data_IF_764753341560
#
_entry.id   IF_764753341560
#
_cell.length_a   1.000
_cell.length_b   1.000
_cell.length_c   1.000
_cell.angle_alpha   90.00
_cell.angle_beta   90.00
_cell.angle_gamma   90.00
#
_symmetry.space_group_name_H-M   'P 1'
#
loop_
_entity.id
_entity.type
_entity.pdbx_description
1 polymer ?
#
# COMPACT_ATOMS: atom_id res chain seq x y z
N UNK A 1 -3.78 -9.11 21.04
CA UNK A 1 -2.86 -8.20 20.25
C UNK A 1 -2.33 -7.45 21.88
N UNK A 2 -1.31 -7.04 21.93
CA UNK A 2 -1.02 -6.92 23.37
C UNK A 2 -0.45 -5.44 23.57
N UNK A 3 -0.97 -4.66 24.44
CA UNK A 3 -0.91 -3.09 24.24
C UNK A 3 0.20 -2.18 24.14
N UNK A 4 1.30 -2.94 25.14
CA UNK A 4 2.96 -2.39 25.26
C UNK A 4 3.12 -3.01 23.65
N UNK A 5 2.72 -4.21 22.99
CA UNK A 5 3.74 -4.39 21.86
C UNK A 5 3.13 -2.93 20.52
N UNK A 6 2.10 -2.50 21.22
CA UNK A 6 1.26 -2.02 19.88
C UNK A 6 2.07 -0.24 20.02
N UNK A 7 2.47 0.35 21.29
CA UNK A 7 2.74 1.67 21.66
C UNK A 7 4.41 1.24 21.42
N UNK A 8 5.32 0.06 21.40
CA UNK A 8 6.51 0.29 21.22
C UNK A 8 6.90 -0.14 19.54
N UNK A 9 5.56 -0.72 18.53
CA UNK A 9 5.77 -0.34 17.30
C UNK A 9 5.41 0.67 16.57
N UNK A 10 4.18 1.92 17.22
CA UNK A 10 4.47 2.82 16.80
C UNK A 10 5.31 4.26 17.27
N UNK A 11 6.34 3.69 18.21
CA UNK A 11 6.79 4.31 19.04
C UNK A 11 6.70 5.30 19.32
N UNK A 12 5.20 5.45 20.52
CA UNK A 12 5.06 6.05 21.23
C UNK A 12 4.45 5.45 22.69
N UNK A 13 4.22 6.21 23.57
CA UNK A 13 4.12 5.93 25.09
C UNK A 13 2.68 6.28 25.42
N UNK A 14 2.08 5.61 26.64
CA UNK A 14 0.70 5.66 27.25
C UNK A 14 0.08 7.27 27.82
N UNK A 15 1.11 7.65 28.30
CA UNK A 15 0.96 9.25 28.93
C UNK A 15 0.49 9.88 27.84
N UNK A 16 0.86 9.80 26.31
CA UNK A 16 1.26 10.43 25.13
C UNK A 16 -0.13 10.32 24.50
N UNK A 17 -0.29 9.20 24.50
CA UNK A 17 -1.33 8.56 24.38
C UNK A 17 -2.79 9.08 24.69
N UNK A 18 -2.87 9.30 26.21
CA UNK A 18 -3.51 9.98 26.70
C UNK A 18 -3.49 11.08 26.74
N UNK A 19 -2.61 11.93 26.66
CA UNK A 19 -2.31 13.43 26.45
C UNK A 19 -3.33 13.68 24.67
N UNK A 20 -2.85 12.98 23.55
CA UNK A 20 -3.58 13.23 22.66
C UNK A 20 -4.90 12.66 22.72
N UNK A 21 -5.18 12.15 23.37
CA UNK A 21 -6.93 11.70 23.61
C UNK A 21 -7.72 12.55 24.21
N UNK A 22 -6.92 13.12 25.22
CA UNK A 22 -7.90 14.86 26.11
C UNK A 22 -7.79 15.98 24.96
N UNK A 23 -7.06 16.04 23.88
CA UNK A 23 -6.82 17.22 23.24
C UNK A 23 -7.60 17.30 22.67
N UNK A 24 -7.80 16.10 21.96
CA UNK A 24 -9.09 15.34 20.52
C UNK A 24 -10.23 15.45 21.43
N UNK A 25 -10.82 15.21 22.79
CA UNK A 25 -11.88 15.03 23.20
C UNK A 25 -12.44 16.69 24.03
N UNK A 26 -11.80 17.27 24.24
CA UNK A 26 -11.42 19.13 24.39
C UNK A 26 -11.17 20.04 23.02
N UNK A 27 -11.19 19.07 21.88
CA UNK A 27 -11.33 20.14 20.84
C UNK A 27 -9.81 20.72 20.51
N UNK A 28 -9.28 20.90 21.96
CA UNK A 28 -7.78 21.77 21.53
C UNK A 28 -6.36 21.17 20.88
N UNK A 29 -6.60 20.20 19.76
CA UNK A 29 -5.67 19.43 18.82
C UNK A 29 -5.30 20.72 17.92
N UNK A 30 -3.87 20.41 18.15
CA UNK A 30 -3.47 20.95 16.97
C UNK A 30 -2.36 19.98 16.10
N UNK A 31 -2.90 20.57 14.71
CA UNK A 31 -2.63 19.83 13.55
C UNK A 31 -2.97 20.23 12.13
N UNK A 32 -2.47 20.07 11.15
CA UNK A 32 -3.06 20.28 10.01
C UNK A 32 -3.83 18.71 9.37
N UNK A 33 -5.15 19.18 8.89
CA UNK A 33 -5.81 17.86 8.62
C UNK A 33 -4.97 18.35 6.84
N UNK A 34 -4.92 17.25 6.39
CA UNK A 34 -5.03 16.81 4.92
C UNK A 34 -5.82 16.69 3.98
N UNK A 35 -5.86 16.97 2.86
CA UNK A 35 -6.78 16.72 1.76
C UNK A 35 -8.02 15.42 2.10
N UNK A 36 -8.92 15.77 2.70
CA UNK A 36 -9.80 14.97 2.82
C UNK A 36 -9.95 14.19 1.47
N UNK A 37 -9.52 13.26 0.83
CA UNK A 37 -9.80 12.58 0.01
C UNK A 37 -11.12 11.49 0.30
N UNK A 38 -11.63 11.52 -0.35
CA UNK A 38 -13.12 10.68 -0.58
C UNK A 38 -12.78 9.36 -1.26
N UNK A 39 -13.39 8.18 -0.58
CA UNK A 39 -12.87 6.81 -1.60
C UNK A 39 -12.02 5.94 -1.10
N UNK A 40 -11.80 5.03 -1.68
CA UNK A 40 -10.95 3.64 -1.34
C UNK A 40 -9.22 4.85 -1.57
N UNK A 41 -8.31 4.75 -0.65
CA UNK A 41 -6.92 5.10 -1.07
C UNK A 41 -6.64 4.76 -1.91
N UNK A 42 -5.87 5.94 -2.94
CA UNK A 42 -5.37 5.27 -4.30
C UNK A 42 -3.79 4.38 -3.83
N UNK A 43 -3.69 3.80 -5.17
CA UNK A 43 -2.41 2.87 -4.90
C UNK A 43 -1.51 3.63 -5.38
N UNK A 44 -2.02 4.55 -6.27
CA UNK A 44 -0.80 5.40 -7.31
C UNK A 44 -0.78 7.03 -6.94
N UNK A 45 -0.11 8.17 -7.00
CA UNK A 45 -0.43 9.43 -6.89
C UNK A 45 -0.80 9.89 -8.40
N UNK A 46 -0.63 9.05 -9.53
CA UNK A 46 -1.29 9.14 -10.83
C UNK A 46 -2.77 8.75 -11.35
N UNK A 47 -3.27 8.98 -12.46
CA UNK A 47 -4.07 8.29 -13.05
C UNK A 47 -3.81 7.05 -13.60
N UNK A 48 -4.90 6.13 -13.46
CA UNK A 48 -4.35 4.53 -13.83
C UNK A 48 -5.07 4.23 -15.30
N UNK A 49 -4.33 3.86 -16.36
CA UNK A 49 -5.04 3.70 -17.60
C UNK A 49 -5.32 2.17 -17.48
N UNK A 50 -5.93 1.42 -18.39
CA UNK A 50 -6.37 -0.08 -17.92
C UNK A 50 -5.90 -0.86 -19.67
N UNK A 51 -5.39 -1.89 -19.31
CA UNK A 51 -4.34 -2.16 -20.37
C UNK A 51 -5.03 -3.77 -20.65
N UNK A 52 -5.56 -3.91 -21.65
CA UNK A 52 -6.34 -5.46 -21.32
C UNK A 52 -5.42 -6.23 -22.66
N UNK A 53 -5.25 -7.31 -22.39
CA UNK A 53 -4.72 -8.42 -23.72
C UNK A 53 -4.61 -9.80 -23.10
N UNK A 54 -5.21 -10.87 -23.83
CA UNK A 54 -5.08 -12.55 -23.68
C UNK A 54 -4.44 -12.91 -23.69
N UNK A 55 -3.67 -13.65 -22.40
CA UNK A 55 -2.49 -14.85 -22.10
C UNK A 55 -3.24 -15.99 -22.03
N UNK A 56 -2.40 -17.13 -22.84
CA UNK A 56 -2.75 -18.49 -22.71
C UNK A 56 -2.91 -18.93 -21.42
N UNK A 57 -4.04 -19.99 -21.02
CA UNK A 57 -4.45 -20.52 -19.81
C UNK A 57 -3.35 -20.86 -19.08
N UNK A 58 -2.49 -21.65 -19.70
CA UNK A 58 -1.13 -22.03 -19.18
C UNK A 58 -0.45 -21.01 -18.37
N UNK A 59 -0.53 -19.76 -19.14
CA UNK A 59 0.32 -18.78 -18.54
C UNK A 59 -0.57 -18.23 -17.33
N UNK A 60 -1.50 -17.80 -17.41
CA UNK A 60 -2.34 -17.38 -16.36
C UNK A 60 -2.65 -18.97 -15.43
N UNK A 61 -2.50 -19.90 -15.31
CA UNK A 61 -2.77 -20.82 -14.39
C UNK A 61 -1.26 -20.73 -13.22
N UNK A 62 0.16 -20.44 -14.39
CA UNK A 62 1.50 -20.33 -13.82
C UNK A 62 1.62 -19.06 -12.81
N UNK A 63 0.96 -17.78 -13.32
CA UNK A 63 1.08 -16.41 -12.69
C UNK A 63 0.14 -17.25 -11.48
N UNK A 64 -0.86 -17.81 -10.96
CA UNK A 64 -1.51 -17.91 -10.20
C UNK A 64 -0.53 -18.62 -9.29
N UNK A 65 -0.17 -19.94 -9.42
CA UNK A 65 0.93 -20.34 -8.91
C UNK A 65 1.95 -19.56 -8.26
N UNK A 66 2.63 -18.99 -8.54
CA UNK A 66 3.66 -17.58 -8.16
C UNK A 66 3.16 -16.94 -7.17
N UNK A 67 1.70 -16.25 -7.22
CA UNK A 67 1.42 -15.08 -6.54
C UNK A 67 0.90 -15.72 -5.71
N UNK A 68 0.17 -16.95 -5.11
CA UNK A 68 -0.39 -18.03 -4.70
C UNK A 68 1.02 -18.24 -3.30
N UNK A 69 2.34 -18.60 -3.60
CA UNK A 69 3.18 -19.08 -3.67
C UNK A 69 3.93 -17.63 -2.39
N UNK A 70 3.74 -16.94 -3.24
CA UNK A 70 4.28 -15.49 -2.49
C UNK A 70 3.48 -14.60 -2.05
N UNK A 71 2.24 -14.80 -1.87
CA UNK A 71 1.23 -13.79 -1.54
C UNK A 71 1.32 -12.66 -1.51
N UNK A 72 1.35 -12.63 -2.82
CA UNK A 72 1.05 -11.51 -3.42
C UNK A 72 -0.32 -11.60 -4.75
N UNK A 73 -0.91 -9.91 -5.13
CA UNK A 73 -2.00 -10.25 -5.80
C UNK A 73 -1.72 -10.17 -7.19
N UNK A 74 -2.45 -10.53 -8.34
CA UNK A 74 -1.79 -10.36 -10.27
C UNK A 74 -1.40 -9.45 -10.28
N UNK A 75 -2.64 -8.33 -9.83
CA UNK A 75 -1.74 -7.04 -10.61
C UNK A 75 -0.49 -6.77 -10.14
N UNK A 76 -0.33 -6.94 -8.80
CA UNK A 76 1.30 -6.65 -8.42
C UNK A 76 2.41 -7.32 -8.66
N UNK A 77 2.08 -8.59 -8.91
CA UNK A 77 3.31 -9.60 -9.93
C UNK A 77 3.04 -9.05 -11.96
N UNK A 78 1.66 -8.62 -11.74
CA UNK A 78 1.95 -8.05 -13.66
C UNK A 78 3.14 -6.46 -13.59
N UNK A 79 2.48 -5.94 -12.55
CA UNK A 79 3.10 -4.51 -12.56
C UNK A 79 4.43 -4.60 -12.27
N UNK A 80 4.85 -5.66 -11.49
CA UNK A 80 6.16 -5.86 -11.11
C UNK A 80 7.00 -6.41 -12.81
N UNK A 81 6.35 -6.82 -12.90
CA UNK A 81 6.84 -7.64 -14.28
C UNK A 81 7.03 -6.63 -15.60
N UNK A 82 6.53 -5.18 -15.71
CA UNK A 82 6.03 -4.42 -16.14
C UNK A 82 7.75 -3.39 -15.76
N UNK A 83 7.15 -2.74 -14.80
CA UNK A 83 8.84 -2.78 -14.25
C UNK A 83 10.10 -2.94 -14.55
N UNK A 84 10.04 -4.31 -14.42
CA UNK A 84 11.43 -4.35 -14.40
C UNK A 84 11.84 -4.75 -16.18
N UNK A 85 10.67 -5.02 -16.71
CA UNK A 85 10.80 -5.12 -18.43
C UNK A 85 11.37 -3.02 -18.56
N UNK A 86 10.69 -2.00 -18.09
CA UNK A 86 11.11 -1.08 -18.33
C UNK A 86 12.27 -0.71 -17.93
N UNK A 87 12.70 -0.84 -16.70
CA UNK A 87 14.11 -0.76 -16.17
C UNK A 87 15.45 -1.36 -17.21
N UNK A 88 15.21 -2.79 -17.46
CA UNK A 88 15.96 -3.49 -18.33
C UNK A 88 15.98 -2.90 -19.55
N UNK A 89 15.19 -1.98 -20.45
CA UNK A 89 15.44 -1.60 -21.79
C UNK A 89 15.80 -0.21 -21.18
N UNK A 90 15.60 0.65 -20.33
CA UNK A 90 16.73 2.12 -20.00
C UNK A 90 18.13 1.63 -19.83
N UNK A 91 18.80 0.52 -19.35
CA UNK A 91 20.05 0.31 -19.41
C UNK A 91 20.61 0.16 -20.73
N UNK A 92 19.78 -0.34 -21.65
CA UNK A 92 20.37 -0.75 -22.94
C UNK A 92 20.83 0.80 -23.76
N UNK A 93 20.04 1.62 -23.60
CA UNK A 93 19.92 2.93 -24.28
C UNK A 93 21.16 4.06 -23.52
#
# INVERSE_FOLDING_TARGET
MDRQKLSEKFNVTEEQLDAWAKEYEEGTWKGRLGEVTMGRPRIYDEDLETISFRLPVSRINAIEAVTTRKGKSRSEFLREAVDMALIASAKEA
#
